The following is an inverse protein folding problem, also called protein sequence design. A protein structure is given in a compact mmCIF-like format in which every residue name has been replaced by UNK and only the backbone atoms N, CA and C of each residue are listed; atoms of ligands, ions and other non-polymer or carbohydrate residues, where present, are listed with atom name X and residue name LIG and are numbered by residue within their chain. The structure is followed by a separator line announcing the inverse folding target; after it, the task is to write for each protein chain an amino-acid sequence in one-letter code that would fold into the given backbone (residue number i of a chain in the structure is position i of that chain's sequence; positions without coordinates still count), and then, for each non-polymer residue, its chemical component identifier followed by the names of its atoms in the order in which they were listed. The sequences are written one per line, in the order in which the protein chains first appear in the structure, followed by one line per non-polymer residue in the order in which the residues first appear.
data_IF_054774461056
#
_entry.id   IF_054774461056
#
_cell.length_a   1.000
_cell.length_b   1.000
_cell.length_c   1.000
_cell.angle_alpha   90.00
_cell.angle_beta   90.00
_cell.angle_gamma   90.00
#
_symmetry.space_group_name_H-M   'P 1'
#
loop_
_entity.id
_entity.type
_entity.pdbx_description
1 polymer ?
#
# COMPACT_ATOMS: atom_id res chain seq x y z
N UNK A 1 18.22 -13.21 -0.91
CA UNK A 1 18.60 -12.10 -2.12
C UNK A 1 16.78 -10.89 -1.61
N UNK A 2 17.57 -10.07 -1.92
CA UNK A 2 16.88 -8.84 -1.56
C UNK A 2 15.84 -8.75 -2.74
N UNK A 3 14.57 -8.31 -2.11
CA UNK A 3 13.45 -8.53 -2.90
C UNK A 3 13.35 -7.34 -3.59
N UNK A 4 12.58 -6.94 -4.52
CA UNK A 4 11.87 -5.69 -4.52
C UNK A 4 11.34 -4.41 -3.41
N UNK A 5 10.64 -5.20 -2.41
CA UNK A 5 10.35 -4.86 -1.76
C UNK A 5 11.60 -4.56 -0.41
N UNK A 6 12.56 -5.05 -0.04
CA UNK A 6 13.95 -4.51 0.47
C UNK A 6 14.34 -3.77 -0.53
N UNK A 7 14.57 -3.43 -1.29
CA UNK A 7 14.81 -2.13 -2.37
C UNK A 7 14.28 -0.88 -1.49
N UNK A 8 12.60 -0.94 -2.50
CA UNK A 8 12.02 0.06 -1.38
C UNK A 8 12.26 0.41 -0.08
N UNK A 9 12.07 -0.57 0.67
CA UNK A 9 12.45 -0.18 2.17
C UNK A 9 13.43 0.45 2.24
N UNK A 10 15.23 0.35 1.72
CA UNK A 10 15.87 0.49 1.64
C UNK A 10 15.94 1.76 1.15
N UNK A 11 15.40 2.19 -0.29
CA UNK A 11 15.26 3.67 -0.98
C UNK A 11 14.43 4.46 -0.01
N UNK A 12 13.70 3.72 0.84
CA UNK A 12 12.64 4.72 1.29
C UNK A 12 13.72 5.42 2.44
N UNK A 13 14.16 4.63 3.62
CA UNK A 13 15.24 5.04 4.24
C UNK A 13 16.20 6.11 3.88
N UNK A 14 16.80 5.89 2.82
CA UNK A 14 17.56 6.88 1.93
C UNK A 14 17.38 7.56 0.87
N UNK A 15 15.84 8.25 1.63
CA UNK A 15 15.21 9.44 0.66
C UNK A 15 15.21 9.52 -0.95
N UNK A 16 15.01 8.16 -1.22
CA UNK A 16 15.63 7.96 -2.52
C UNK A 16 14.21 7.52 -3.33
N UNK A 17 13.21 7.15 -2.55
CA UNK A 17 11.96 6.46 -3.15
C UNK A 17 10.52 7.18 -3.43
N UNK A 18 10.17 7.72 -4.62
CA UNK A 18 9.71 8.40 -5.11
C UNK A 18 8.51 7.90 -4.48
N UNK A 19 7.79 6.99 -4.28
CA UNK A 19 6.49 6.38 -4.09
C UNK A 19 6.18 6.33 -2.41
N UNK A 20 7.15 6.95 -1.52
CA UNK A 20 6.84 7.56 -0.44
C UNK A 20 5.45 8.41 0.19
N UNK A 21 4.49 8.17 0.68
CA UNK A 21 3.57 8.49 1.26
C UNK A 21 4.28 9.34 2.06
N UNK A 22 3.89 8.71 3.19
CA UNK A 22 4.48 9.32 4.17
C UNK A 22 5.41 8.20 5.12
N UNK A 23 6.21 8.45 6.33
CA UNK A 23 6.70 7.28 7.26
C UNK A 23 5.46 7.00 8.34
N UNK A 24 5.31 6.31 9.03
CA UNK A 24 4.52 5.58 10.12
C UNK A 24 5.21 5.03 10.67
N UNK A 25 4.68 5.15 12.42
CA UNK A 25 5.23 4.44 13.36
C UNK A 25 5.92 2.74 13.24
N UNK A 26 5.50 2.30 12.29
CA UNK A 26 5.87 1.00 11.94
C UNK A 26 6.60 0.56 10.56
N UNK A 27 6.14 1.66 9.92
CA UNK A 27 7.05 1.23 8.18
C UNK A 27 7.09 2.65 7.56
N UNK A 28 6.49 2.12 6.16
CA UNK A 28 6.37 3.26 5.25
C UNK A 28 5.20 3.11 4.23
N UNK A 29 4.62 3.92 4.27
CA UNK A 29 3.29 4.35 3.34
C UNK A 29 3.07 4.46 2.06
N UNK A 30 3.41 3.54 1.08
CA UNK A 30 3.88 4.10 -0.54
C UNK A 30 2.82 3.89 -0.79
N UNK A 31 2.65 4.49 -2.55
CA UNK A 31 1.83 4.77 -3.54
C UNK A 31 1.85 3.19 -4.26
N UNK A 32 1.56 2.26 -4.62
CA UNK A 32 1.78 1.21 -5.69
C UNK A 32 2.77 1.89 -6.86
N UNK A 33 3.65 0.99 -7.32
CA UNK A 33 4.23 1.73 -8.78
C UNK A 33 3.37 1.57 -9.54
N UNK A 34 1.84 0.42 -9.60
CA UNK A 34 1.24 0.12 -10.54
C UNK A 34 -0.18 0.83 -10.64
N UNK A 35 -0.58 1.62 -11.00
CA UNK A 35 -2.12 2.45 -10.33
C UNK A 35 -3.03 2.08 -10.92
N UNK A 36 -3.31 0.89 -11.67
CA UNK A 36 -4.50 0.57 -12.28
C UNK A 36 -5.59 0.57 -11.78
N UNK A 37 -5.82 0.81 -10.05
CA UNK A 37 -6.42 0.47 -8.96
C UNK A 37 -5.99 2.56 -8.29
N UNK A 38 -6.86 3.44 -8.87
CA UNK A 38 -6.70 4.49 -7.81
C UNK A 38 -6.08 4.40 -6.74
N UNK A 39 -5.23 4.90 -6.26
CA UNK A 39 -5.18 4.76 -4.54
C UNK A 39 -4.59 3.64 -4.06
N UNK A 40 -4.06 2.45 -5.03
CA UNK A 40 -3.58 1.65 -4.22
C UNK A 40 -2.13 1.87 -3.47
N UNK A 41 -2.38 1.80 -2.36
CA UNK A 41 -1.22 1.60 -1.43
C UNK A 41 -0.59 0.66 -0.98
N UNK A 42 0.60 0.95 -0.39
CA UNK A 42 1.51 -0.45 0.48
C UNK A 42 1.90 0.34 2.00
N UNK A 43 1.65 -0.65 2.71
CA UNK A 43 2.86 -0.07 4.12
C UNK A 43 4.04 -1.12 4.10
N UNK A 44 5.22 -0.89 3.94
CA UNK A 44 6.19 -1.46 3.76
C UNK A 44 6.70 -1.11 4.98
N UNK A 45 6.73 -3.06 6.26
CA UNK A 45 7.57 -2.53 7.50
C UNK A 45 9.21 -1.77 7.40
N UNK A 46 9.25 -1.44 8.37
CA UNK A 46 10.32 -1.08 8.83
C UNK A 46 10.86 -0.77 10.07
N UNK A 47 11.51 -1.72 10.48
CA UNK A 47 12.25 -2.71 10.53
C UNK A 47 12.03 -3.66 9.32
N UNK A 48 12.72 -4.37 8.41
CA UNK A 48 12.34 -5.12 7.62
C UNK A 48 12.53 -6.81 8.53
N UNK A 49 11.40 -7.46 8.18
CA UNK A 49 10.97 -8.83 8.68
C UNK A 49 10.40 -9.62 7.80
N UNK A 50 10.75 -10.98 7.08
CA UNK A 50 10.29 -11.92 6.88
C UNK A 50 8.17 -11.37 6.48
N UNK A 51 7.78 -11.81 8.39
CA UNK A 51 6.37 -11.62 8.12
C UNK A 51 5.96 -11.46 9.08
N UNK A 52 4.30 -10.98 8.97
CA UNK A 52 3.87 -10.56 10.35
C UNK A 52 3.95 -11.40 11.33
N UNK A 53 3.85 -12.33 11.65
CA UNK A 53 4.67 -13.00 12.90
C UNK A 53 5.67 -12.96 13.16
N UNK A 54 6.81 -12.87 12.69
CA UNK A 54 7.86 -12.79 12.91
C UNK A 54 8.00 -11.08 13.99
N UNK A 55 6.99 -10.31 14.12
CA UNK A 55 7.16 -9.04 14.72
C UNK A 55 6.80 -9.81 16.30
N UNK A 56 6.85 -9.05 17.19
CA UNK A 56 6.83 -8.88 18.49
C UNK A 56 5.55 -8.21 18.41
N UNK A 57 4.30 -8.60 19.59
CA UNK A 57 2.81 -8.37 19.49
C UNK A 57 2.47 -6.73 19.62
N UNK A 58 3.34 -5.67 20.07
CA UNK A 58 3.54 -4.43 20.61
C UNK A 58 3.81 -3.74 19.08
N UNK A 59 4.70 -4.43 18.69
CA UNK A 59 4.63 -4.08 16.86
C UNK A 59 3.99 -4.53 15.80
N UNK A 60 3.79 -5.85 16.10
CA UNK A 60 2.59 -6.32 14.94
C UNK A 60 1.31 -5.83 15.05
N UNK A 61 0.65 -4.97 16.39
CA UNK A 61 -0.72 -4.59 16.43
C UNK A 61 -0.30 -3.10 16.00
N UNK A 62 1.34 -2.36 15.84
CA UNK A 62 1.53 -1.04 15.30
C UNK A 62 1.11 -1.26 13.96
N UNK A 63 1.72 -2.17 13.67
CA UNK A 63 1.34 -2.74 11.78
C UNK A 63 0.27 -2.48 11.45
N UNK A 64 -0.64 -3.17 12.20
CA UNK A 64 -1.89 -3.40 11.95
C UNK A 64 -2.45 -2.12 11.93
N UNK A 65 -2.06 -1.61 13.08
CA UNK A 65 -3.23 -0.11 12.74
C UNK A 65 -3.04 0.72 12.15
N UNK A 66 -1.25 0.78 11.67
CA UNK A 66 -0.82 1.92 10.89
C UNK A 66 -1.65 1.63 9.29
N UNK A 67 -1.46 -0.29 9.09
CA UNK A 67 -2.39 -0.54 7.86
C UNK A 67 -3.75 0.14 7.05
N UNK A 68 -4.37 -0.07 8.57
CA UNK A 68 -5.96 0.47 8.57
C UNK A 68 -5.84 1.92 8.41
N UNK A 69 -5.16 2.85 9.06
CA UNK A 69 -5.17 4.04 9.04
C UNK A 69 -4.87 4.82 7.50
N UNK A 70 -3.75 3.91 6.83
CA UNK A 70 -4.19 4.04 5.27
C UNK A 70 -5.32 3.91 4.53
N UNK A 71 -5.86 2.58 5.16
CA UNK A 71 -7.66 2.70 4.32
C UNK A 71 -8.30 3.84 4.76
N UNK A 72 -8.59 3.92 5.99
CA UNK A 72 -9.17 5.10 6.49
C UNK A 72 -9.17 6.67 5.36
N UNK A 73 -7.84 6.72 5.52
CA UNK A 73 -7.64 7.93 4.53
C UNK A 73 -7.52 7.80 3.42
N UNK A 74 -7.48 6.42 2.38
CA UNK A 74 -8.11 6.36 1.35
C UNK A 74 -9.40 6.64 1.46
N UNK A 75 -10.35 5.87 2.05
CA UNK A 75 -12.25 5.90 2.14
C UNK A 75 -12.11 7.55 2.41
N UNK A 76 -11.21 8.12 3.15
CA UNK A 76 -11.53 9.75 2.95
C UNK A 76 -11.69 10.68 1.60
N UNK A 77 -10.44 10.29 1.18
CA UNK A 77 -10.09 11.01 -0.10
C UNK A 77 -10.23 10.21 -1.51
N UNK A 78 -10.67 9.45 -1.73
CA UNK A 78 -11.33 8.35 -2.47
C UNK A 78 -12.74 8.32 -2.66
N UNK A 79 -13.76 8.16 -3.73
CA UNK A 79 -14.85 7.38 -3.74
C UNK A 79 -15.15 5.72 -3.59
N UNK A 80 -13.79 5.10 -3.00
CA UNK A 80 -13.98 3.52 -2.83
C UNK A 80 -14.95 3.83 -1.33
N UNK A 81 -15.51 2.34 -1.77
CA UNK A 81 -16.71 1.86 -1.19
C UNK A 81 -16.17 0.68 0.06
N UNK A 82 -15.01 0.46 -0.33
CA UNK A 82 -13.97 -0.96 0.68
C UNK A 82 -12.96 -0.64 0.47
N UNK A 83 -12.18 -0.64 1.31
CA UNK A 83 -10.50 -1.33 1.26
C UNK A 83 -10.66 -3.24 1.71
N UNK A 84 -9.66 -3.11 0.51
CA UNK A 84 -9.11 -5.01 0.85
C UNK A 84 -7.44 -4.66 1.34
N UNK A 85 -7.26 -5.73 2.25
CA UNK A 85 -6.13 -5.93 2.69
C UNK A 85 -5.54 -7.27 2.27
N UNK A 86 -4.13 -6.98 2.19
CA UNK A 86 -3.73 -8.37 1.61
C UNK A 86 -1.95 -8.38 2.68
N UNK A 87 -1.86 -9.60 3.04
CA UNK A 87 -0.52 -9.72 3.77
C UNK A 87 -0.07 -11.27 2.81
N UNK A 88 0.60 -11.30 2.26
CA UNK A 88 1.24 -11.79 1.49
C UNK A 88 2.70 -12.44 2.00
N UNK A 89 3.32 -11.60 0.74
CA UNK A 89 4.86 -12.40 1.03
C UNK A 89 5.68 -13.72 0.65
N UNK A 90 4.65 -14.41 -0.40
CA UNK A 90 5.22 -15.60 -0.40
C UNK A 90 6.56 -15.45 -1.49
N UNK A 91 6.73 -14.46 -2.40
CA UNK A 91 7.95 -14.18 -3.34
C UNK A 91 8.63 -13.09 -2.72
N UNK A 92 8.29 -12.33 -1.81
CA UNK A 92 9.21 -11.45 -1.26
C UNK A 92 9.07 -11.42 0.39
N UNK A 93 9.89 -12.25 1.26
CA UNK A 93 9.88 -11.84 2.43
C UNK A 93 10.68 -10.95 3.20
N UNK A 94 10.02 -9.70 2.91
CA UNK A 94 9.91 -8.60 3.74
C UNK A 94 8.38 -8.22 3.84
N UNK A 95 8.05 -7.70 5.19
CA UNK A 95 6.99 -7.79 5.42
C UNK A 95 5.83 -6.78 4.96
N UNK A 96 4.91 -6.62 4.20
CA UNK A 96 4.23 -5.27 2.98
C UNK A 96 2.90 -5.93 3.77
N UNK A 97 1.92 -4.56 3.21
CA UNK A 97 0.32 -5.11 2.82
C UNK A 97 -0.18 -4.54 1.75
N UNK A 98 -0.65 -4.94 1.13
CA UNK A 98 -1.24 -4.23 0.11
C UNK A 98 -2.70 -3.83 0.56
N UNK A 99 -2.81 -2.97 -0.02
CA UNK A 99 -4.22 -1.92 0.19
C UNK A 99 -4.99 -1.53 -0.68
N UNK A 100 -5.61 -2.22 -1.04
CA UNK A 100 -6.40 -2.15 -2.18
C UNK A 100 -7.95 -1.18 -2.17
N UNK A 101 -8.10 -0.01 -2.62
CA UNK A 101 -9.35 0.52 -2.10
C UNK A 101 -10.45 -0.03 -3.81
N UNK A 102 -11.60 -0.29 -3.47
CA UNK A 102 -12.13 -0.94 -4.30
C UNK A 102 -13.60 -0.14 -4.36
N UNK A 103 -14.00 0.33 -6.19
CA UNK A 103 -14.55 0.97 -6.44
C UNK A 103 -16.04 0.36 -7.25
N UNK A 104 -17.10 1.35 -7.13
CA UNK A 104 -18.32 0.79 -7.21
C UNK A 104 -18.21 0.98 -8.75
N UNK A 105 -17.58 1.34 -9.64
CA UNK A 105 -17.63 1.33 -11.03
C UNK A 105 -16.26 0.76 -11.43
N UNK A 106 -15.86 -0.67 -11.21
CA UNK A 106 -15.00 -1.28 -11.17
C UNK A 106 -16.04 -2.48 -11.61
N UNK A 107 -16.25 -3.37 -12.93
CA UNK A 107 -17.57 -4.64 -13.55
C UNK A 107 -17.77 -4.74 -12.45
N UNK A 108 -18.51 -5.28 -12.35
CA UNK A 108 -19.50 -6.03 -11.04
C UNK A 108 -18.87 -7.66 -11.32
N UNK A 109 -18.49 -8.12 -11.97
CA UNK A 109 -17.31 -9.78 -12.41
C UNK A 109 -16.21 -9.41 -11.54
N UNK A 110 -15.57 -7.87 -11.80
CA UNK A 110 -14.03 -8.02 -11.00
C UNK A 110 -14.29 -7.29 -9.44
N UNK A 111 -15.38 -6.51 -9.27
CA UNK A 111 -15.49 -5.83 -7.83
C UNK A 111 -15.59 -6.93 -6.83
N UNK A 112 -16.41 -8.05 -7.18
CA UNK A 112 -16.70 -8.96 -6.21
C UNK A 112 -15.54 -10.06 -6.25
N UNK A 113 -14.50 -10.21 -6.55
CA UNK A 113 -13.01 -10.56 -6.65
C UNK A 113 -12.10 -10.07 -5.77
N UNK A 114 -10.92 -10.60 -5.36
CA UNK A 114 -9.40 -10.26 -5.09
C UNK A 114 -9.22 -9.84 -6.27
N UNK A 115 -8.11 -8.84 -5.79
CA UNK A 115 -7.39 -7.80 -7.18
C UNK A 115 -6.44 -9.11 -7.90
N UNK A 116 -5.82 -9.65 -7.26
CA UNK A 116 -5.03 -10.87 -8.42
C UNK A 116 -5.75 -11.75 -8.95
N UNK A 117 -7.06 -11.75 -8.45
CA UNK A 117 -7.59 -12.83 -9.30
C UNK A 117 -8.78 -11.96 -10.36
N UNK A 118 -9.00 -10.81 -10.08
CA UNK A 118 -9.89 -9.73 -11.01
C UNK A 118 -9.26 -9.31 -11.71
N UNK A 119 -7.98 -9.06 -12.14
CA UNK A 119 -7.31 -8.18 -13.32
C UNK A 119 -6.22 -9.22 -13.57
N UNK A 120 -5.96 -9.19 -14.78
CA UNK A 120 -4.95 -9.96 -15.72
C UNK A 120 -3.58 -9.09 -15.12
N UNK A 121 -2.11 -9.64 -15.32
CA UNK A 121 -0.89 -9.05 -15.21
C UNK A 121 -1.31 -7.51 -16.24
N UNK A 122 -1.65 -7.73 -17.60
CA UNK A 122 -1.62 -6.82 -18.66
C UNK A 122 -2.17 -5.78 -17.85
N UNK A 123 -3.41 -5.97 -17.48
CA UNK A 123 -4.16 -5.18 -17.17
C UNK A 123 -3.37 -4.53 -15.65
N UNK A 124 -3.16 -4.91 -14.64
CA UNK A 124 -2.38 -4.72 -13.60
C UNK A 124 -1.09 -3.24 -14.16
N UNK A 125 -0.88 -4.04 -15.39
CA UNK A 125 0.25 -3.11 -15.44
C UNK A 125 -0.38 -2.07 -16.50
N UNK A 126 -1.40 -1.70 -16.91
CA UNK A 126 -1.57 -0.73 -17.58
C UNK A 126 -1.51 0.62 -16.99
N UNK A 127 -1.31 1.06 -16.02
CA UNK A 127 -1.34 2.52 -15.24
C UNK A 127 0.19 2.53 -14.42
N UNK A 128 1.03 2.70 -14.68
CA UNK A 128 2.30 2.92 -13.99
C UNK A 128 2.37 4.04 -13.18
N UNK A 129 2.93 4.64 -12.37
CA UNK A 129 2.48 5.54 -11.07
C UNK A 129 3.48 6.53 -12.06
N UNK A 130 2.98 7.58 -12.03
CA UNK A 130 4.08 9.01 -12.45
C UNK A 130 3.75 10.10 -11.81
N UNK A 131 4.50 10.92 -11.14
CA UNK A 131 4.66 11.12 -10.00
C UNK A 131 3.88 12.62 -9.97
N UNK A 132 4.10 13.49 -11.57
CA UNK A 132 2.96 14.44 -11.72
C UNK A 132 1.77 14.20 -11.82
N UNK A 133 1.18 13.13 -12.05
CA UNK A 133 -0.38 12.69 -11.88
C UNK A 133 -0.62 12.19 -10.81
N UNK A 134 0.42 11.02 -9.39
CA UNK A 134 -0.17 10.81 -8.80
C UNK A 134 0.00 12.16 -7.28
N UNK A 135 0.83 13.04 -7.32
CA UNK A 135 1.30 13.57 -6.13
C UNK A 135 0.53 14.51 -5.98
N UNK A 136 -0.83 14.50 -6.05
CA UNK A 136 -1.75 15.45 -5.04
C UNK A 136 -2.37 14.61 -4.35
N UNK A 137 -3.05 12.88 -5.04
CA UNK A 137 -3.55 12.18 -4.32
C UNK A 137 -2.63 11.91 -3.17
N UNK A 138 -1.12 11.23 -3.41
CA UNK A 138 -0.02 11.11 -2.64
C UNK A 138 -0.56 12.24 -1.35
N UNK A 139 -0.30 13.47 -1.59
CA UNK A 139 -0.24 14.60 -0.72
C UNK A 139 -1.69 14.26 0.42
N UNK A 140 -2.55 14.36 -0.64
CA UNK A 140 -3.69 14.05 0.35
C UNK A 140 -4.34 12.67 1.01
N UNK A 141 -3.53 12.20 0.87
CA UNK A 141 -3.38 10.89 1.78
C UNK A 141 -2.71 10.74 2.86
N UNK A 142 -1.62 11.57 2.75
CA UNK A 142 -0.31 12.19 3.86
C UNK A 142 -1.21 13.24 4.13
N UNK A 143 -1.66 13.78 4.25
CA UNK A 143 -2.33 14.99 5.03
C UNK A 143 -3.86 14.45 6.39
N UNK A 144 -4.34 13.53 5.44
CA UNK A 144 -5.29 12.43 6.38
C UNK A 144 -4.88 11.25 7.19
N UNK A 145 -3.54 10.92 6.72
CA UNK A 145 -2.35 9.77 7.98
C UNK A 145 -2.12 10.83 8.81
N UNK A 146 -1.28 11.92 8.78
CA UNK A 146 -0.74 12.63 9.95
C UNK A 146 -1.43 13.55 10.72
N UNK A 147 -2.88 13.29 11.04
CA UNK A 147 -3.89 14.18 11.65
C UNK A 147 -4.04 12.64 12.52
N UNK A 148 -3.97 11.67 12.36
CA UNK A 148 -3.63 10.43 13.26
C UNK A 148 -2.95 9.86 14.05
N UNK A 149 -1.48 10.57 13.59
CA UNK A 149 -0.19 9.77 14.05
C UNK A 149 -0.34 10.44 15.37
#
# INVERSE_FOLDING_TARGET
MPTLIHQRVRAAQAGTNPYVICRMPSGWAVLGDQQFISGYSLLLSDPIVPDLNHLEEKSRLQFLRDMTLIGDALLAVTDAFRINYEILGNDAPALHAHIFPRYMNEPERRRKYPVWTAYSKEERDSRPFELSKDKELMERIAHMIKQKL
#
